data_IF_584907475020
#
_entry.id   IF_584907475020
#
_cell.length_a   1.000
_cell.length_b   1.000
_cell.length_c   1.000
_cell.angle_alpha   90.00
_cell.angle_beta   90.00
_cell.angle_gamma   90.00
#
_symmetry.space_group_name_H-M   'P 1'
#
loop_
_entity.id
_entity.type
_entity.pdbx_description
1 polymer ?
#
# COMPACT_ATOMS: atom_id res chain seq x y z
N UNK A 1 26.84 18.36 -0.99
CA UNK A 1 26.22 18.27 -0.26
C UNK A 1 24.61 18.26 -0.58
N UNK A 2 24.02 18.36 -1.76
CA UNK A 2 22.54 18.63 -2.49
C UNK A 2 22.55 17.46 -3.27
N UNK A 3 23.43 16.57 -3.41
CA UNK A 3 23.35 15.24 -4.36
C UNK A 3 23.23 14.09 -2.96
N UNK A 4 23.90 14.41 -1.91
CA UNK A 4 23.89 13.62 -0.58
C UNK A 4 22.81 13.69 -0.19
N UNK A 5 21.88 15.02 -0.28
CA UNK A 5 20.92 14.91 0.55
C UNK A 5 19.36 14.26 -0.28
N UNK A 6 19.34 14.21 -1.65
CA UNK A 6 18.92 13.82 -2.24
C UNK A 6 19.01 12.05 -2.45
N UNK A 7 20.32 12.11 -1.91
CA UNK A 7 20.46 10.22 -1.82
C UNK A 7 19.45 9.95 -0.73
N UNK A 8 20.06 10.51 0.23
CA UNK A 8 19.32 9.77 1.73
C UNK A 8 18.28 10.11 1.30
N UNK A 9 17.34 10.92 1.15
CA UNK A 9 15.90 11.24 0.99
C UNK A 9 15.28 9.81 0.34
N UNK A 10 16.01 9.32 -0.55
CA UNK A 10 15.10 8.40 -2.12
C UNK A 10 15.64 7.07 -1.45
N UNK A 11 16.89 6.91 -0.04
CA UNK A 11 17.31 5.74 0.66
C UNK A 11 15.84 5.40 1.50
N UNK A 12 15.72 7.10 2.17
CA UNK A 12 14.27 6.77 3.05
C UNK A 12 13.05 6.42 2.50
N UNK A 13 13.10 7.07 1.20
CA UNK A 13 11.92 7.19 0.41
C UNK A 13 11.48 5.38 0.02
N UNK A 14 12.29 4.23 -0.11
CA UNK A 14 12.82 3.30 -0.46
C UNK A 14 12.41 2.55 0.39
N UNK A 15 13.29 2.03 1.54
CA UNK A 15 12.89 1.93 2.85
C UNK A 15 11.40 2.06 3.92
N UNK A 16 11.13 3.25 3.28
CA UNK A 16 9.62 2.99 3.20
C UNK A 16 8.55 2.78 2.84
N UNK A 17 8.99 2.63 1.43
CA UNK A 17 8.14 1.90 0.61
C UNK A 17 7.77 0.23 0.75
N UNK A 18 9.16 -0.88 1.50
CA UNK A 18 9.49 -1.81 1.55
C UNK A 18 8.82 -2.34 2.96
N UNK A 19 8.86 -1.22 3.99
CA UNK A 19 8.32 -1.25 5.27
C UNK A 19 6.38 -1.70 4.77
N UNK A 20 6.21 -0.23 3.74
CA UNK A 20 4.79 -0.54 3.27
C UNK A 20 4.52 -1.54 2.56
N UNK A 21 5.40 -2.08 1.98
CA UNK A 21 5.37 -3.13 0.97
C UNK A 21 5.06 -4.61 1.89
N UNK A 22 6.02 -4.87 2.63
CA UNK A 22 6.23 -6.11 3.52
C UNK A 22 4.73 -6.27 4.51
N UNK A 23 4.39 -4.97 4.90
CA UNK A 23 3.42 -4.67 5.95
C UNK A 23 1.97 -5.35 5.44
N UNK A 24 1.87 -4.89 4.36
CA UNK A 24 0.93 -5.00 3.09
C UNK A 24 0.70 -6.37 3.00
N UNK A 25 1.48 -7.50 2.47
CA UNK A 25 1.60 -8.67 2.88
C UNK A 25 0.99 -9.24 3.61
N UNK A 26 1.39 -8.87 5.24
CA UNK A 26 0.68 -9.45 6.84
C UNK A 26 -0.28 -8.60 6.92
N UNK A 27 -1.28 -7.69 6.26
CA UNK A 27 -1.90 -6.58 6.39
C UNK A 27 -3.39 -7.76 5.50
N UNK A 28 -3.02 -7.96 4.81
CA UNK A 28 -3.94 -8.59 3.39
C UNK A 28 -3.91 -10.36 3.95
N UNK A 29 -3.10 -10.88 4.41
CA UNK A 29 -2.92 -11.99 4.66
C UNK A 29 -3.29 -12.44 5.71
N UNK A 30 -4.06 -11.36 6.89
CA UNK A 30 -3.69 -11.66 8.31
C UNK A 30 -2.39 -12.29 9.24
N UNK A 31 -1.02 -12.08 8.71
CA UNK A 31 0.33 -12.65 9.09
C UNK A 31 0.76 -11.47 10.19
N UNK A 32 1.44 -11.86 11.47
CA UNK A 32 2.49 -11.14 11.85
C UNK A 32 2.51 -9.88 12.10
N UNK A 33 1.23 -9.20 11.96
CA UNK A 33 1.56 -7.70 11.65
C UNK A 33 0.39 -7.17 12.91
N UNK A 34 0.85 -5.90 13.89
CA UNK A 34 -0.08 -5.93 14.71
C UNK A 34 -1.42 -5.38 14.43
N UNK A 35 -1.96 -4.88 12.86
CA UNK A 35 -3.15 -4.26 12.52
C UNK A 35 -3.53 -5.07 11.17
N UNK A 36 -4.23 -6.33 11.35
CA UNK A 36 -4.71 -6.74 9.74
C UNK A 36 -5.58 -6.75 8.99
N UNK A 37 -6.54 -6.83 8.17
CA UNK A 37 -7.11 -6.63 7.30
C UNK A 37 -8.62 -6.85 8.03
N UNK A 38 -8.28 -7.90 9.05
CA UNK A 38 -10.09 -8.28 9.74
C UNK A 38 -9.72 -7.71 11.34
N UNK A 39 -8.14 -7.36 11.85
CA UNK A 39 -8.66 -6.77 13.30
C UNK A 39 -9.02 -5.53 13.51
N UNK A 40 -9.71 -5.39 14.58
CA UNK A 40 -10.18 -4.29 15.21
C UNK A 40 -11.53 -4.48 14.96
N UNK A 41 -12.62 -3.37 16.10
CA UNK A 41 -14.03 -3.23 16.38
C UNK A 41 -14.46 -3.45 14.99
N UNK A 42 -15.71 -4.47 15.12
CA UNK A 42 -16.48 -4.12 13.20
C UNK A 42 -17.33 -2.79 13.97
N UNK A 43 -17.42 -2.43 13.15
CA UNK A 43 -18.61 -1.27 12.73
C UNK A 43 -19.94 -2.25 12.04
N UNK A 44 -20.82 -0.92 11.63
CA UNK A 44 -21.85 -1.26 10.24
C UNK A 44 -21.26 -1.07 9.25
N UNK A 45 -21.58 -2.32 8.41
CA UNK A 45 -21.12 -2.99 7.12
C UNK A 45 -21.24 -1.77 6.18
N UNK A 46 -21.97 -0.65 6.49
CA UNK A 46 -22.17 0.45 5.18
C UNK A 46 -21.17 1.59 5.81
N UNK A 47 -21.01 1.66 7.30
CA UNK A 47 -19.80 2.78 7.81
C UNK A 47 -18.57 2.15 7.24
N UNK A 48 -17.81 0.84 7.89
CA UNK A 48 -16.72 -0.18 7.04
C UNK A 48 -16.79 0.38 5.46
N UNK A 49 -17.95 0.16 4.83
CA UNK A 49 -17.54 0.49 3.19
C UNK A 49 -17.13 1.26 2.96
N UNK A 50 -18.30 2.47 3.23
CA UNK A 50 -17.75 4.23 3.16
C UNK A 50 -16.09 4.38 3.64
N UNK A 51 -15.84 4.22 4.61
CA UNK A 51 -14.75 4.30 5.53
C UNK A 51 -13.57 3.68 4.60
N UNK A 52 -13.78 2.95 4.07
CA UNK A 52 -12.64 1.82 3.28
C UNK A 52 -12.55 2.17 2.16
N UNK A 53 -13.46 2.47 1.32
CA UNK A 53 -13.70 3.29 -0.21
C UNK A 53 -13.21 4.69 -0.17
N UNK A 54 -13.68 5.43 0.89
CA UNK A 54 -12.74 7.06 0.99
C UNK A 54 -10.90 6.56 1.54
N UNK A 55 -10.61 5.47 2.26
CA UNK A 55 -9.45 5.28 2.15
C UNK A 55 -8.61 5.07 1.35
N UNK A 56 -8.82 4.12 -0.08
CA UNK A 56 -8.82 3.85 -0.92
C UNK A 56 -8.87 4.65 -2.01
N UNK A 57 -9.64 5.06 -2.07
CA UNK A 57 -9.95 6.74 -2.92
C UNK A 57 -8.74 7.39 -2.73
N UNK A 58 -8.71 8.11 -1.24
CA UNK A 58 -7.19 8.66 -1.44
C UNK A 58 -5.87 8.05 -1.90
N UNK A 59 -5.39 7.29 -1.82
CA UNK A 59 -4.54 6.35 -2.11
C UNK A 59 -4.71 6.64 -3.74
N UNK A 60 -5.51 5.79 -4.30
CA UNK A 60 -6.05 5.86 -5.84
C UNK A 60 -6.02 7.46 -6.48
N UNK A 61 -6.00 8.29 -5.80
CA UNK A 61 -6.41 9.36 -6.86
C UNK A 61 -5.28 10.52 -6.19
N UNK A 62 -4.28 9.93 -5.04
CA UNK A 62 -3.16 10.32 -5.15
C UNK A 62 -1.62 9.86 -6.05
N UNK A 63 -1.58 8.64 -5.80
CA UNK A 63 -0.91 8.01 -6.83
C UNK A 63 -1.55 7.94 -8.44
N UNK A 64 -2.73 8.06 -8.34
CA UNK A 64 -3.33 8.25 -10.00
C UNK A 64 -2.68 9.96 -10.47
N UNK A 65 -3.04 10.78 -9.60
CA UNK A 65 -2.84 12.09 -10.35
C UNK A 65 -1.16 12.24 -10.30
N UNK A 66 -0.61 11.95 -9.49
CA UNK A 66 1.33 12.13 -9.32
C UNK A 66 1.09 11.34 -10.62
N UNK A 67 0.99 9.83 -11.10
CA UNK A 67 1.31 10.09 -12.39
C UNK A 67 1.41 10.84 -13.43
N UNK A 68 -0.27 11.79 -13.67
CA UNK A 68 -0.41 12.46 -14.79
C UNK A 68 0.76 13.27 -14.87
N UNK A 69 1.10 13.45 -16.53
CA UNK A 69 2.13 14.33 -16.67
C UNK A 69 1.88 15.83 -16.58
N UNK A 70 0.71 16.83 -16.64
CA UNK A 70 0.47 18.05 -15.78
C UNK A 70 0.89 18.16 -14.65
N UNK A 71 0.41 17.38 -13.48
CA UNK A 71 0.98 17.14 -12.19
C UNK A 71 2.29 17.37 -11.90
N UNK A 72 3.27 16.44 -12.66
CA UNK A 72 4.64 15.71 -12.61
C UNK A 72 5.37 17.44 -13.48
N UNK A 73 4.81 18.08 -14.69
CA UNK A 73 5.26 19.25 -14.98
C UNK A 73 4.90 20.40 -13.53
N UNK A 74 3.65 20.77 -12.67
CA UNK A 74 3.44 21.42 -12.25
C UNK A 74 4.69 21.53 -10.67
N UNK A 75 4.68 19.74 -10.42
CA UNK A 75 5.47 19.46 -9.57
C UNK A 75 6.80 19.76 -9.26
N UNK A 76 7.80 19.91 -10.27
CA UNK A 76 8.61 20.28 -11.00
C UNK A 76 9.02 21.28 -11.17
N UNK A 77 8.14 22.04 -10.90
CA UNK A 77 8.13 23.57 -10.70
C UNK A 77 8.56 24.19 -9.22
N UNK A 78 8.46 22.78 -8.29
CA UNK A 78 8.21 23.36 -6.77
C UNK A 78 10.02 22.51 -6.00
N UNK A 79 9.83 21.51 -6.52
CA UNK A 79 10.43 20.45 -6.19
C UNK A 79 11.55 20.30 -7.09
N UNK A 80 12.82 19.86 -6.95
CA UNK A 80 14.04 19.45 -7.81
C UNK A 80 13.41 17.99 -8.32
N UNK A 81 13.31 17.65 -9.70
CA UNK A 81 13.19 16.83 -10.58
C UNK A 81 13.77 15.63 -9.97
N UNK A 82 15.19 15.60 -9.28
CA UNK A 82 15.66 14.63 -9.34
C UNK A 82 15.27 13.83 -7.78
N UNK A 83 14.42 14.67 -6.83
CA UNK A 83 13.46 13.80 -5.61
C UNK A 83 12.39 13.83 -6.49
N UNK A 84 11.73 13.65 -7.73
CA UNK A 84 9.93 13.56 -8.10
C UNK A 84 9.82 12.17 -7.76
N UNK A 85 10.76 11.28 -7.86
CA UNK A 85 10.45 9.90 -8.10
C UNK A 85 10.18 9.45 -6.79
N UNK A 86 10.96 10.04 -5.75
CA UNK A 86 11.22 9.50 -4.34
C UNK A 86 9.89 9.89 -3.51
N UNK A 87 9.77 11.19 -3.87
CA UNK A 87 8.67 12.02 -3.50
C UNK A 87 7.00 11.04 -3.62
N UNK A 88 7.10 10.84 -4.63
CA UNK A 88 6.06 10.30 -5.41
C UNK A 88 5.97 8.67 -4.45
N UNK A 89 7.10 7.99 -4.32
CA UNK A 89 6.97 6.96 -3.33
C UNK A 89 6.84 7.18 -1.65
N UNK A 90 7.30 8.17 -1.53
CA UNK A 90 7.41 8.23 -0.07
C UNK A 90 5.40 8.70 -0.10
N UNK A 91 4.83 9.52 -0.45
CA UNK A 91 3.63 9.58 -0.38
C UNK A 91 2.86 8.57 -1.07
N UNK A 92 2.80 7.83 -1.88
CA UNK A 92 1.96 6.94 -1.81
C UNK A 92 2.41 5.88 -0.41
N UNK A 93 3.16 5.51 -0.33
CA UNK A 93 3.77 4.50 1.10
C UNK A 93 2.79 5.20 2.18
N UNK A 94 2.70 6.54 2.16
CA UNK A 94 2.34 7.33 3.42
C UNK A 94 0.63 7.07 3.17
N UNK A 95 0.19 7.07 1.97
CA UNK A 95 -1.24 7.08 2.05
C UNK A 95 -1.49 5.22 2.18
N UNK A 96 -0.93 4.67 2.00
CA UNK A 96 -1.30 3.04 2.61
C UNK A 96 -0.76 2.95 3.90
N UNK A 97 0.29 3.65 5.12
CA UNK A 97 0.21 3.29 6.44
C UNK A 97 -1.07 4.04 6.80
N UNK A 98 -1.66 5.56 5.89
CA UNK A 98 -3.54 5.84 6.69
C UNK A 98 -4.31 4.42 6.15
N UNK A 99 -4.69 3.80 5.25
CA UNK A 99 -4.94 2.78 4.86
C UNK A 99 -4.88 1.77 6.12
N UNK A 100 -4.16 1.30 6.40
CA UNK A 100 -3.72 0.21 7.22
C UNK A 100 -4.34 0.61 8.59
N UNK A 101 -3.95 2.18 8.90
CA UNK A 101 -4.13 2.07 10.14
C UNK A 101 -5.67 2.61 9.99
N UNK A 102 -6.24 3.30 9.32
CA UNK A 102 -7.75 3.49 9.47
C UNK A 102 -8.49 2.78 9.42
N UNK A 103 -8.05 1.35 8.71
CA UNK A 103 -9.17 0.52 8.09
C UNK A 103 -9.88 -0.36 8.85
N UNK A 104 -11.11 -0.29 8.52
CA UNK A 104 -12.48 -1.09 9.70
C UNK A 104 -12.62 -2.73 8.58
N UNK A 105 -12.50 -3.38 9.69
CA UNK A 105 -12.91 -4.65 9.57
C UNK A 105 -14.32 -5.28 9.05
N UNK A 106 -14.10 -5.92 7.71
CA UNK A 106 -15.54 -6.51 7.24
C UNK A 106 -15.35 -7.94 6.82
N UNK A 107 -15.62 -8.65 7.95
CA UNK A 107 -15.46 -9.95 8.62
C UNK A 107 -16.17 -11.12 7.81
N UNK A 108 -16.83 -10.56 7.23
CA UNK A 108 -18.35 -11.23 6.65
C UNK A 108 -17.67 -12.30 5.09
N UNK A 109 -17.75 -13.70 5.32
CA UNK A 109 -16.96 -14.89 4.52
C UNK A 109 -18.44 -15.10 3.53
N UNK A 110 -17.65 -14.34 2.66
CA UNK A 110 -17.85 -14.43 0.98
C UNK A 110 -17.96 -16.02 0.23
N UNK A 111 -17.00 -16.36 0.70
CA UNK A 111 -16.91 -17.97 0.22
C UNK A 111 -15.91 -18.84 1.00
N UNK A 112 -16.00 -19.84 1.64
CA UNK A 112 -15.20 -20.66 2.57
C UNK A 112 -14.41 -21.98 1.48
N UNK A 113 -13.35 -22.32 1.35
CA UNK A 113 -12.83 -24.03 1.41
C UNK A 113 -12.75 -24.45 2.44
N UNK A 114 -13.03 -25.61 2.33
CA UNK A 114 -12.90 -26.71 3.31
C UNK A 114 -11.33 -27.30 3.00
N UNK A 115 -11.26 -27.65 1.84
CA UNK A 115 -10.35 -28.78 1.55
C UNK A 115 -9.06 -28.24 1.27
N UNK A 116 -7.87 -28.71 1.79
CA UNK A 116 -6.61 -28.48 2.20
C UNK A 116 -5.82 -28.37 1.29
N UNK A 117 -5.82 -29.14 0.17
CA UNK A 117 -5.26 -28.81 -0.90
C UNK A 117 -5.29 -27.53 -1.82
N UNK A 118 -6.62 -27.49 -1.98
CA UNK A 118 -7.11 -26.46 -2.40
C UNK A 118 -6.42 -24.97 -2.05
N UNK A 119 -6.69 -24.71 -0.35
CA UNK A 119 -6.29 -23.92 0.25
C UNK A 119 -4.96 -23.67 -0.04
N UNK A 120 -3.84 -24.57 0.20
CA UNK A 120 -2.36 -24.55 0.13
C UNK A 120 -2.03 -24.06 -1.37
N UNK A 121 -2.75 -24.41 -2.39
CA UNK A 121 -2.63 -23.78 -3.84
C UNK A 121 -2.66 -22.42 -3.93
N UNK A 122 -4.05 -21.57 -3.03
CA UNK A 122 -4.34 -20.23 -3.30
C UNK A 122 -3.76 -19.48 -2.52
N UNK A 123 -2.88 -19.87 -1.58
CA UNK A 123 -2.02 -19.59 -0.36
C UNK A 123 -1.06 -19.38 -0.81
N UNK A 124 -0.20 -20.37 -2.05
CA UNK A 124 1.30 -20.34 -2.50
C UNK A 124 0.68 -19.26 -3.69
N UNK A 125 -0.43 -19.70 -4.45
CA UNK A 125 -0.68 -18.64 -5.73
C UNK A 125 -0.77 -17.14 -5.17
N UNK A 126 -1.08 -16.69 -3.61
CA UNK A 126 -0.84 -15.23 -3.29
C UNK A 126 0.55 -14.87 -2.83
N UNK A 127 1.28 -15.61 -2.26
CA UNK A 127 2.87 -15.69 -2.14
C UNK A 127 3.55 -15.02 -3.11
N UNK A 128 3.03 -16.03 -4.51
CA UNK A 128 3.85 -16.03 -5.26
C UNK A 128 3.79 -14.44 -6.42
N UNK A 129 2.30 -13.82 -5.72
CA UNK A 129 2.08 -12.76 -6.65
C UNK A 129 3.09 -11.31 -6.05
N UNK A 130 3.13 -11.53 -5.03
CA UNK A 130 3.63 -10.93 -3.69
C UNK A 130 4.93 -10.74 -4.46
N UNK A 131 5.61 -12.02 -4.68
CA UNK A 131 7.08 -12.45 -5.15
C UNK A 131 7.08 -11.72 -6.37
N UNK A 132 6.48 -11.77 -7.54
CA UNK A 132 6.23 -11.46 -8.60
C UNK A 132 5.98 -9.58 -8.60
N UNK A 133 5.27 -9.03 -7.78
CA UNK A 133 5.02 -7.87 -7.22
C UNK A 133 6.35 -6.97 -7.30
N UNK A 134 7.16 -7.85 -6.74
CA UNK A 134 8.13 -6.85 -5.88
C UNK A 134 9.49 -7.25 -6.82
N UNK A 135 9.33 -8.44 -7.21
CA UNK A 135 10.55 -8.63 -8.58
C UNK A 135 10.23 -8.42 -10.08
N UNK A 136 9.23 -7.35 -10.09
CA UNK A 136 8.87 -6.23 -11.22
C UNK A 136 8.92 -5.00 -10.86
N UNK A 137 9.58 -4.35 -9.46
CA UNK A 137 10.18 -3.45 -9.26
C UNK A 137 11.32 -2.62 -9.97
N UNK A 138 12.33 -3.51 -10.05
CA UNK A 138 13.88 -3.74 -10.89
C UNK A 138 13.80 -3.75 -12.39
#
# INVERSE_FOLDING_TARGET
MRKLISAIYGITAYLTFLIAFFYAIGFVGNLYVPKSIDSGTETTFLSALIVNTLLLSIFAIQHSVMARPAFKKWLNGIINPAIERSTYVLLSSLALFLIYWKWQPITTVVWNIENETMSTILTSVFFFGWLLALLSTF
#
